data_IF_770948035103
#
_entry.id   IF_770948035103
#
_cell.length_a   1.000
_cell.length_b   1.000
_cell.length_c   1.000
_cell.angle_alpha   90.00
_cell.angle_beta   90.00
_cell.angle_gamma   90.00
#
_symmetry.space_group_name_H-M   'P 1'
#
loop_
_entity.id
_entity.type
_entity.pdbx_description
1 polymer ?
#
# COMPACT_ATOMS: atom_id res chain seq x y z
N UNK A 1 15.47 11.72 -9.35
CA UNK A 1 15.87 12.26 -8.33
C UNK A 1 16.92 11.25 -7.90
N UNK A 2 16.73 10.28 -7.52
CA UNK A 2 17.48 9.43 -6.70
C UNK A 2 19.05 8.56 -7.46
N UNK A 3 18.91 8.86 -8.42
CA UNK A 3 20.07 9.01 -9.40
C UNK A 3 21.00 9.98 -8.91
N UNK A 4 20.84 11.50 -8.64
CA UNK A 4 21.70 12.11 -8.36
C UNK A 4 21.74 12.94 -7.04
N UNK A 5 20.70 11.93 -6.33
CA UNK A 5 20.67 12.47 -5.06
C UNK A 5 20.19 11.17 -4.13
N UNK A 6 20.77 11.58 -2.51
CA UNK A 6 20.55 10.25 -1.87
C UNK A 6 19.91 10.58 -0.47
N UNK A 7 18.75 10.39 0.03
CA UNK A 7 18.28 10.01 0.90
C UNK A 7 19.21 10.19 2.48
N UNK A 8 19.28 10.68 3.29
CA UNK A 8 20.30 10.97 4.25
C UNK A 8 19.55 10.71 6.06
N UNK A 9 18.20 11.09 5.51
CA UNK A 9 17.03 11.01 6.84
C UNK A 9 15.95 11.22 6.47
N UNK A 10 15.04 10.81 6.62
CA UNK A 10 13.42 10.44 6.89
C UNK A 10 13.14 10.76 8.36
N UNK A 11 12.25 11.31 8.16
CA UNK A 11 10.87 11.90 9.35
C UNK A 11 9.95 11.46 9.36
N UNK A 12 9.24 10.55 9.84
CA UNK A 12 7.82 10.41 9.80
C UNK A 12 7.11 10.48 10.85
N UNK A 13 6.06 11.29 10.49
CA UNK A 13 4.88 11.41 11.03
C UNK A 13 3.25 10.29 11.46
N UNK A 14 3.68 9.55 12.27
CA UNK A 14 2.93 8.35 12.42
C UNK A 14 1.54 8.91 12.30
N UNK A 15 1.00 10.08 13.02
CA UNK A 15 -0.83 9.82 12.81
C UNK A 15 -0.98 10.77 11.61
N UNK A 16 -1.62 9.99 10.89
CA UNK A 16 -2.57 10.85 10.11
C UNK A 16 -3.19 12.04 9.89
N UNK A 17 -4.11 12.08 11.01
CA UNK A 17 -5.18 12.94 11.14
C UNK A 17 -4.89 14.43 12.24
N UNK A 18 -3.59 13.79 12.45
CA UNK A 18 -3.08 15.06 13.85
C UNK A 18 -2.22 15.68 12.84
N UNK A 19 -1.43 15.85 11.95
CA UNK A 19 -0.38 16.34 10.99
C UNK A 19 -1.41 18.05 10.29
N UNK A 20 -2.68 17.87 9.63
CA UNK A 20 -3.35 18.81 9.18
C UNK A 20 -4.93 18.44 9.61
N UNK A 21 -5.21 18.30 11.11
CA UNK A 21 -6.12 18.53 11.66
C UNK A 21 -7.00 19.21 11.52
N UNK A 22 -6.54 20.41 11.09
CA UNK A 22 -7.06 21.85 10.63
C UNK A 22 -8.31 21.58 9.83
N UNK A 23 -7.47 20.91 8.57
CA UNK A 23 -8.17 21.01 7.68
C UNK A 23 -8.67 19.55 6.69
N UNK A 24 -9.12 18.64 8.07
CA UNK A 24 -9.72 17.65 8.18
C UNK A 24 -9.08 16.44 6.72
N UNK A 25 -7.98 16.42 6.86
CA UNK A 25 -6.98 15.58 5.95
C UNK A 25 -6.23 14.39 6.17
N UNK A 26 -6.96 13.45 5.53
CA UNK A 26 -6.24 11.81 6.52
C UNK A 26 -5.14 11.91 5.51
N UNK A 27 -3.93 12.50 5.69
CA UNK A 27 -3.22 12.23 4.91
C UNK A 27 -1.24 11.75 5.61
N UNK A 28 -0.55 10.74 5.42
CA UNK A 28 0.53 10.71 5.64
C UNK A 28 1.41 11.51 5.38
N UNK A 29 2.28 12.24 6.26
CA UNK A 29 3.32 13.21 5.90
C UNK A 29 4.52 12.58 6.50
N UNK A 30 5.95 13.14 5.85
CA UNK A 30 7.18 12.53 6.18
C UNK A 30 7.85 14.03 5.82
N UNK A 31 8.79 13.95 5.96
CA UNK A 31 10.14 14.95 6.04
C UNK A 31 11.16 14.03 5.07
N UNK A 32 11.90 14.59 4.51
CA UNK A 32 12.92 13.74 3.90
C UNK A 32 14.50 14.82 3.63
N UNK A 33 15.77 14.78 4.30
CA UNK A 33 16.62 15.38 4.18
C UNK A 33 17.60 14.56 3.06
N UNK A 34 18.35 14.80 2.03
CA UNK A 34 18.53 14.75 0.47
C UNK A 34 19.83 15.84 0.51
N UNK A 35 20.78 15.00 0.26
CA UNK A 35 22.38 15.16 -0.24
C UNK A 35 22.55 15.21 -1.45
N UNK A 36 22.90 15.70 -2.78
CA UNK A 36 23.23 15.58 -3.81
C UNK A 36 24.59 15.28 -3.88
N UNK A 37 24.80 13.62 -4.22
CA UNK A 37 25.97 13.48 -4.33
C UNK A 37 25.46 11.86 -4.89
N UNK A 38 26.37 10.98 -5.65
CA UNK A 38 26.06 9.90 -6.63
C UNK A 38 26.93 8.66 -5.57
N UNK A 39 27.41 8.95 -4.30
CA UNK A 39 27.89 7.94 -3.28
C UNK A 39 27.26 7.38 -2.55
N UNK A 40 26.46 6.33 -2.60
CA UNK A 40 25.76 5.57 -1.72
C UNK A 40 26.26 5.26 -0.46
N UNK A 41 25.34 6.40 0.78
CA UNK A 41 25.90 6.13 2.03
C UNK A 41 25.56 4.71 2.68
N UNK A 42 26.39 4.68 3.65
CA UNK A 42 26.09 3.08 4.45
C UNK A 42 24.55 2.97 4.92
N UNK A 43 24.37 3.78 5.86
CA UNK A 43 23.10 4.28 6.78
C UNK A 43 22.57 5.26 6.23
N UNK A 44 20.64 5.28 6.63
CA UNK A 44 19.89 6.31 6.56
C UNK A 44 19.54 6.18 8.02
N UNK A 45 19.54 7.88 8.72
CA UNK A 45 18.51 7.93 9.87
C UNK A 45 17.40 8.04 9.37
N UNK A 46 16.50 7.11 10.16
CA UNK A 46 14.84 7.75 10.45
C UNK A 46 14.66 7.97 11.56
N UNK A 47 13.71 9.26 12.05
CA UNK A 47 13.17 9.52 13.18
C UNK A 47 11.17 9.31 12.87
N UNK A 48 10.77 9.10 14.18
CA UNK A 48 9.31 9.37 14.15
C UNK A 48 8.57 10.09 15.16
N UNK A 49 7.59 10.65 14.95
CA UNK A 49 6.87 11.62 15.93
C UNK A 49 5.30 11.31 15.45
N UNK A 50 4.60 12.14 16.32
CA UNK A 50 3.01 11.40 16.69
C UNK A 50 2.68 12.23 15.87
N UNK A 51 3.00 13.67 15.97
CA UNK A 51 2.82 15.03 15.09
C UNK A 51 3.48 15.67 14.99
N UNK A 52 3.23 16.71 14.10
CA UNK A 52 4.23 17.99 14.18
C UNK A 52 4.26 18.93 14.66
N UNK A 53 3.73 18.64 16.11
CA UNK A 53 3.58 20.14 17.21
C UNK A 53 4.29 19.18 18.26
N UNK A 54 5.18 17.74 18.14
CA UNK A 54 5.17 17.43 19.73
C UNK A 54 6.37 16.64 19.35
N UNK A 55 7.57 17.46 19.45
CA UNK A 55 8.82 16.63 18.96
C UNK A 55 9.78 16.38 20.37
N UNK A 56 8.89 16.21 21.80
CA UNK A 56 9.70 15.66 22.57
C UNK A 56 9.57 14.45 22.94
N UNK A 57 9.13 13.44 22.16
CA UNK A 57 9.06 12.10 22.17
C UNK A 57 9.51 11.80 20.50
N UNK A 58 10.42 11.99 20.17
CA UNK A 58 11.21 11.23 18.76
C UNK A 58 11.49 10.08 18.99
N UNK A 59 11.35 9.32 18.05
CA UNK A 59 12.16 8.18 17.77
C UNK A 59 13.33 7.84 17.10
N UNK A 60 14.01 7.70 17.17
CA UNK A 60 14.95 7.57 16.85
C UNK A 60 15.69 6.19 16.40
N UNK A 61 16.33 5.57 15.21
CA UNK A 61 16.76 4.68 14.48
C UNK A 61 17.92 4.70 13.19
N UNK A 62 18.76 3.48 13.24
CA UNK A 62 19.60 3.84 12.07
C UNK A 62 19.76 2.54 10.97
N UNK A 63 19.30 2.68 9.80
CA UNK A 63 18.88 1.59 9.07
C UNK A 63 19.80 1.36 8.14
N UNK A 64 20.57 0.45 7.57
CA UNK A 64 21.64 -0.15 6.46
C UNK A 64 20.41 1.07 5.14
N UNK A 65 21.22 1.75 4.35
CA UNK A 65 20.47 2.29 3.14
C UNK A 65 20.17 1.53 2.38
N UNK A 66 20.90 0.28 1.80
CA UNK A 66 20.03 -0.49 0.70
C UNK A 66 19.17 -1.30 1.06
N UNK A 67 18.69 -0.74 2.56
CA UNK A 67 17.65 -1.93 2.74
C UNK A 67 16.44 -1.48 2.81
N UNK A 68 16.10 0.38 2.91
CA UNK A 68 15.13 1.48 3.17
C UNK A 68 14.93 1.76 1.37
N UNK A 69 16.37 2.02 0.75
CA UNK A 69 16.00 2.38 -1.20
C UNK A 69 16.89 1.14 -1.25
N UNK A 70 16.52 0.21 -1.82
CA UNK A 70 16.88 -0.90 -2.80
C UNK A 70 17.58 -0.08 -3.97
N UNK A 71 18.49 -0.63 -4.94
CA UNK A 71 19.31 -0.74 -6.32
C UNK A 71 17.84 -1.27 -7.22
N UNK A 72 16.68 -1.52 -7.01
CA UNK A 72 15.57 -1.92 -7.70
C UNK A 72 15.15 -1.08 -8.87
N UNK A 73 14.51 -1.66 -10.29
CA UNK A 73 14.38 -0.86 -11.45
C UNK A 73 13.46 0.30 -10.82
N UNK A 74 12.63 0.17 -9.58
CA UNK A 74 11.32 0.80 -9.55
C UNK A 74 11.41 2.22 -8.73
N UNK A 75 12.73 2.11 -8.24
CA UNK A 75 13.62 2.61 -6.81
C UNK A 75 12.24 3.52 -6.16
N UNK A 76 11.94 2.72 -5.44
CA UNK A 76 11.17 2.97 -4.66
C UNK A 76 11.94 3.27 -2.92
N UNK A 77 10.92 3.59 -1.44
CA UNK A 77 11.50 3.65 -0.60
C UNK A 77 10.89 3.22 0.25
N UNK A 78 11.11 2.09 1.35
CA UNK A 78 10.47 1.33 2.19
C UNK A 78 10.23 2.88 3.69
N UNK A 79 9.54 2.97 3.78
CA UNK A 79 8.71 3.75 4.81
C UNK A 79 8.86 2.68 6.21
N UNK A 80 9.65 2.67 7.26
CA UNK A 80 10.10 1.82 7.94
C UNK A 80 10.36 2.40 9.10
N UNK A 81 9.23 2.11 10.57
CA UNK A 81 9.06 2.65 11.74
C UNK A 81 9.99 2.26 12.88
N UNK A 82 10.18 0.73 12.78
CA UNK A 82 10.93 0.21 13.93
C UNK A 82 11.60 -0.97 13.17
N UNK A 83 12.40 -1.47 13.88
CA UNK A 83 13.34 -2.23 13.72
C UNK A 83 13.25 -3.54 13.25
N UNK A 84 11.30 -4.09 13.54
CA UNK A 84 10.76 -5.38 13.01
C UNK A 84 10.78 -4.99 11.61
N UNK A 85 10.15 -3.95 10.91
CA UNK A 85 10.40 -3.69 9.58
C UNK A 85 10.89 -3.82 8.75
N UNK A 86 12.60 -3.43 9.32
CA UNK A 86 13.83 -4.34 9.05
C UNK A 86 13.56 -5.44 8.71
N UNK A 87 13.78 -6.05 10.09
CA UNK A 87 13.44 -7.95 9.84
C UNK A 87 12.51 -8.05 8.85
N UNK A 88 11.13 -7.85 8.89
CA UNK A 88 10.17 -8.08 7.79
C UNK A 88 10.70 -8.40 6.17
N UNK A 89 11.32 -7.10 6.06
CA UNK A 89 11.71 -6.23 4.51
C UNK A 89 13.07 -7.43 3.88
N UNK A 90 14.01 -7.70 5.56
CA UNK A 90 14.91 -8.69 4.92
C UNK A 90 14.64 -10.27 4.70
N UNK A 91 13.48 -10.75 5.50
CA UNK A 91 12.87 -11.81 5.48
C UNK A 91 12.12 -11.94 3.63
N UNK A 92 11.78 -10.66 3.50
CA UNK A 92 10.75 -10.90 2.28
C UNK A 92 12.29 -10.41 1.44
N UNK A 93 12.87 -9.77 1.43
CA UNK A 93 13.75 -9.84 0.11
C UNK A 93 14.98 -11.23 0.32
N UNK A 94 14.81 -11.85 1.23
CA UNK A 94 15.26 -13.52 1.01
C UNK A 94 14.85 -14.19 0.20
N UNK A 95 13.25 -13.99 0.00
CA UNK A 95 12.29 -15.14 -0.95
C UNK A 95 13.03 -14.29 -2.93
N UNK A 96 13.09 -15.72 -3.53
CA UNK A 96 13.57 -15.54 -4.63
C UNK A 96 12.58 -15.59 -5.81
N UNK A 97 11.64 -15.34 -5.09
CA UNK A 97 10.38 -15.47 -6.52
C UNK A 97 9.74 -14.09 -5.83
N UNK A 98 9.02 -13.32 -6.69
CA UNK A 98 8.29 -12.02 -6.87
C UNK A 98 7.01 -12.37 -7.52
N UNK A 99 5.78 -12.25 -6.59
CA UNK A 99 4.74 -12.41 -7.91
C UNK A 99 4.80 -12.18 -9.07
N UNK A 100 5.28 -10.68 -9.53
CA UNK A 100 5.64 -10.86 -11.41
C UNK A 100 6.37 -11.83 -11.96
N UNK A 101 7.31 -12.68 -11.46
CA UNK A 101 7.94 -13.40 -11.91
C UNK A 101 7.76 -14.33 -11.63
N UNK A 102 6.50 -15.00 -10.88
CA UNK A 102 5.68 -16.18 -10.94
C UNK A 102 4.57 -15.71 -11.98
N UNK A 103 4.53 -14.83 -12.79
CA UNK A 103 3.52 -15.14 -13.68
C UNK A 103 2.60 -13.98 -13.36
N UNK A 104 2.05 -13.43 -12.29
CA UNK A 104 1.19 -13.08 -11.51
C UNK A 104 1.28 -11.26 -11.56
N UNK A 105 -0.11 -10.78 -11.69
CA UNK A 105 0.10 -9.09 -11.85
C UNK A 105 -1.68 -9.19 -10.24
N UNK A 106 -0.65 -8.12 -9.72
CA UNK A 106 -1.62 -7.63 -8.58
C UNK A 106 -2.55 -5.91 -9.37
N UNK A 107 -3.61 -6.59 -9.24
CA UNK A 107 -4.73 -5.24 -9.76
C UNK A 107 -5.86 -4.74 -8.54
N UNK A 108 -5.63 -3.75 -8.47
CA UNK A 108 -7.30 -3.25 -7.82
C UNK A 108 -8.36 -3.96 -8.31
N UNK A 109 -9.27 -4.01 -7.95
CA UNK A 109 -10.60 -4.32 -8.62
C UNK A 109 -11.24 -3.22 -9.38
N UNK A 110 -11.86 -3.62 -10.32
CA UNK A 110 -12.67 -2.41 -11.40
C UNK A 110 -13.71 -1.70 -10.82
N UNK A 111 -14.47 -2.26 -10.07
CA UNK A 111 -15.64 -1.78 -9.76
C UNK A 111 -15.85 -0.98 -8.37
N UNK A 112 -15.91 0.35 -8.29
CA UNK A 112 -16.13 1.18 -7.54
C UNK A 112 -17.49 0.89 -6.81
N UNK A 113 -17.77 0.42 -6.01
CA UNK A 113 -19.34 0.08 -5.35
C UNK A 113 -20.29 1.54 -5.54
N UNK A 114 -19.62 2.21 -4.78
CA UNK A 114 -20.49 3.85 -3.89
C UNK A 114 -20.56 4.62 -5.52
N UNK A 115 -19.95 4.57 -6.47
CA UNK A 115 -19.43 4.82 -7.68
C UNK A 115 -20.93 4.28 -8.79
N UNK A 116 -21.41 2.66 -8.30
CA UNK A 116 -22.08 2.28 -9.50
C UNK A 116 -23.19 2.04 -9.44
N UNK A 117 -24.23 2.71 -7.76
CA UNK A 117 -24.73 1.95 -7.08
C UNK A 117 -26.53 1.54 -7.83
N UNK A 118 -26.01 2.17 -9.06
CA UNK A 118 -27.67 1.96 -10.19
C UNK A 118 -27.31 0.51 -10.74
N UNK A 119 -26.11 -0.32 -10.90
CA UNK A 119 -25.92 -1.62 -11.15
C UNK A 119 -26.06 -2.60 -10.27
N UNK A 120 -25.81 -2.60 -8.95
CA UNK A 120 -25.68 -3.27 -7.91
C UNK A 120 -26.92 -4.05 -8.02
N UNK A 121 -26.76 -5.19 -7.40
CA UNK A 121 -28.23 -5.86 -6.80
C UNK A 121 -27.94 -7.12 -5.72
N UNK A 122 -29.28 -7.03 -5.01
CA UNK A 122 -28.62 -7.67 -3.23
C UNK A 122 -29.01 -9.05 -4.32
N UNK A 123 -29.50 -9.67 -4.64
CA UNK A 123 -29.89 -11.20 -5.58
C UNK A 123 -29.62 -10.88 -6.86
N UNK A 124 -29.28 -12.74 -7.51
CA UNK A 124 -28.86 -12.81 -8.59
C UNK A 124 -30.22 -12.23 -9.82
N UNK A 125 -29.65 -11.67 -10.71
CA UNK A 125 -30.48 -12.01 -12.21
C UNK A 125 -30.38 -12.51 -13.04
N UNK A 126 -30.97 -12.35 -14.07
CA UNK A 126 -29.89 -13.20 -15.69
C UNK A 126 -28.80 -12.52 -15.93
N UNK A 127 -29.21 -11.20 -15.85
CA UNK A 127 -27.82 -10.55 -16.32
C UNK A 127 -26.91 -10.17 -14.87
N UNK A 128 -26.95 -10.35 -14.00
CA UNK A 128 -25.42 -10.20 -13.15
C UNK A 128 -24.69 -11.09 -12.64
N UNK A 129 -24.00 -10.84 -12.15
CA UNK A 129 -22.31 -11.62 -11.65
C UNK A 129 -22.05 -10.97 -10.89
N UNK A 130 -21.53 -12.10 -10.10
CA UNK A 130 -21.20 -12.12 -8.95
C UNK A 130 -19.96 -10.85 -8.45
N UNK A 131 -20.22 -10.24 -7.25
CA UNK A 131 -19.12 -8.97 -6.78
C UNK A 131 -18.92 -9.40 -5.74
N UNK A 132 -17.21 -9.93 -5.86
CA UNK A 132 -16.56 -10.69 -4.68
C UNK A 132 -15.63 -9.04 -3.97
N UNK A 133 -16.54 -9.26 -2.20
CA UNK A 133 -15.58 -8.25 -1.41
C UNK A 133 -14.75 -8.87 -0.86
N UNK A 134 -13.56 -8.58 0.15
CA UNK A 134 -13.03 -8.80 1.06
C UNK A 134 -13.52 -9.60 2.08
N UNK A 135 -14.87 -9.89 2.50
CA UNK A 135 -15.45 -10.36 3.40
C UNK A 135 -16.07 -11.42 2.88
N UNK A 136 -15.65 -12.27 1.70
CA UNK A 136 -15.64 -13.54 0.98
C UNK A 136 -14.74 -14.32 1.22
N UNK A 137 -14.07 -13.56 1.41
CA UNK A 137 -12.33 -14.31 1.58
C UNK A 137 -12.41 -14.77 3.21
N UNK A 138 -12.64 -15.65 3.48
CA UNK A 138 -12.69 -16.15 5.12
C UNK A 138 -11.75 -17.91 5.37
N UNK A 139 -10.80 -17.82 6.12
CA UNK A 139 -9.56 -18.44 6.42
C UNK A 139 -9.63 -19.17 4.77
N UNK A 140 -8.61 -18.41 4.16
CA UNK A 140 -8.16 -19.00 2.95
C UNK A 140 -9.18 -19.27 1.96
N UNK A 141 -10.44 -19.28 1.63
CA UNK A 141 -11.34 -19.60 0.89
C UNK A 141 -12.27 -18.35 0.72
N UNK A 142 -12.40 -18.62 -1.14
CA UNK A 142 -13.97 -17.58 -1.39
C UNK A 142 -15.50 -18.59 -0.83
N UNK A 143 -15.97 -17.76 0.16
CA UNK A 143 -17.47 -18.21 0.09
C UNK A 143 -18.46 -17.05 -0.30
N UNK A 144 -19.10 -17.63 -0.98
CA UNK A 144 -20.00 -17.01 -1.95
C UNK A 144 -21.54 -17.42 -1.91
N UNK A 145 -22.76 -16.79 -2.10
CA UNK A 145 -22.97 -15.68 -1.41
C UNK A 145 -23.03 -15.43 -0.01
N UNK A 146 -22.33 -14.56 0.88
CA UNK A 146 -22.71 -14.23 2.21
C UNK A 146 -23.62 -13.70 3.36
N UNK A 147 -24.72 -13.16 2.06
CA UNK A 147 -26.08 -12.73 2.52
C UNK A 147 -25.69 -11.09 2.87
N UNK A 148 -24.60 -10.70 1.88
CA UNK A 148 -24.19 -8.83 2.67
C UNK A 148 -25.41 -8.36 0.98
N UNK A 149 -25.16 -6.85 1.84
CA UNK A 149 -25.80 -5.79 0.26
C UNK A 149 -25.17 -5.94 -0.80
N UNK A 150 -25.39 -5.71 -1.55
CA UNK A 150 -25.21 -5.35 -3.10
C UNK A 150 -23.65 -6.77 -3.19
N UNK A 151 -24.01 -7.98 -3.53
CA UNK A 151 -23.42 -9.34 -3.84
C UNK A 151 -23.39 -9.24 -5.82
N UNK A 152 -23.93 -8.40 -5.85
CA UNK A 152 -24.35 -9.07 -7.52
C UNK A 152 -24.33 -7.68 -7.98
N UNK A 153 -23.38 -7.75 -9.38
CA UNK A 153 -23.54 -6.19 -10.44
C UNK A 153 -24.15 -6.51 -11.85
N UNK A 154 -24.77 -5.85 -12.11
CA UNK A 154 -25.39 -6.11 -13.59
C UNK A 154 -23.87 -5.87 -15.09
N UNK A 155 -23.91 -6.73 -16.04
CA UNK A 155 -23.23 -6.85 -16.52
C UNK A 155 -23.01 -5.81 -17.96
N UNK A 156 -24.13 -5.23 -18.38
CA UNK A 156 -24.43 -4.57 -19.68
C UNK A 156 -23.03 -3.49 -19.66
N UNK A 157 -22.45 -3.30 -18.91
CA UNK A 157 -21.34 -2.23 -18.93
C UNK A 157 -20.15 -2.94 -19.11
N UNK A 158 -19.47 -3.42 -20.17
CA UNK A 158 -18.52 -3.94 -19.87
C UNK A 158 -16.81 -3.51 -19.58
N UNK A 159 -17.11 -2.77 -19.43
CA UNK A 159 -15.82 -2.19 -18.56
C UNK A 159 -16.15 -2.30 -17.04
N UNK A 160 -16.82 -2.78 -15.91
CA UNK A 160 -16.84 -3.27 -15.01
C UNK A 160 -16.90 -4.83 -14.98
N UNK A 161 -16.24 -5.73 -15.91
CA UNK A 161 -16.19 -6.98 -16.01
C UNK A 161 -14.14 -7.13 -15.79
N UNK A 162 -13.62 -7.97 -15.04
CA UNK A 162 -12.59 -8.33 -15.09
C UNK A 162 -12.40 -9.69 -16.29
N UNK A 163 -11.75 -9.18 -17.29
CA UNK A 163 -11.43 -10.23 -18.13
C UNK A 163 -10.33 -11.21 -18.14
N UNK A 164 -10.26 -12.30 -17.98
CA UNK A 164 -9.10 -13.37 -17.93
C UNK A 164 -8.47 -13.48 -16.55
N UNK A 165 -9.34 -13.17 -15.52
CA UNK A 165 -8.94 -12.80 -13.83
C UNK A 165 -8.67 -14.99 -13.87
N UNK A 166 -7.23 -15.13 -13.60
CA UNK A 166 -7.52 -16.56 -12.70
C UNK A 166 -7.79 -16.69 -11.39
N UNK A 167 -8.71 -17.04 -10.96
CA UNK A 167 -8.47 -17.01 -9.60
C UNK A 167 -8.34 -18.71 -9.28
#
# INVERSE_FOLDING_TARGET
>A
FLTHGKIIHIHLFVSRDKVFQSESVLQETMIIKVVKTEEVPMNIKITTSETNNDFSNITEFVALYNTVVPEKADRYVYLVTQQSDIDVLQKINSFSLTLPSAGYKMKTGLTVDFRNKDVLRDNRTDQSCPLFYSQHIQNGKVIFPIGKQAEYIETMQSGLLQKNSNY
#
